data_IF_819290337712
#
_entry.id   IF_819290337712
#
_cell.length_a   1.000
_cell.length_b   1.000
_cell.length_c   1.000
_cell.angle_alpha   90.00
_cell.angle_beta   90.00
_cell.angle_gamma   90.00
#
_symmetry.space_group_name_H-M   'P 1'
#
loop_
_entity.id
_entity.type
_entity.pdbx_description
1 polymer ?
#
# COMPACT_ATOMS: atom_id res chain seq x y z
N UNK A 1 16.25 2.56 -16.74
CA UNK A 1 15.69 2.90 -15.66
C UNK A 1 14.35 1.93 -15.06
N UNK A 2 13.92 1.71 -16.28
CA UNK A 2 12.24 0.91 -15.53
C UNK A 2 12.30 -0.46 -14.79
N UNK A 3 13.58 -1.13 -15.08
CA UNK A 3 13.95 -1.71 -13.53
C UNK A 3 14.11 -1.61 -12.15
N UNK A 4 14.95 -0.07 -12.27
CA UNK A 4 14.99 0.79 -10.87
C UNK A 4 13.86 1.13 -10.33
N UNK A 5 12.77 1.24 -10.49
CA UNK A 5 11.54 1.91 -10.39
C UNK A 5 10.66 0.39 -9.72
N UNK A 6 11.17 -0.48 -10.01
CA UNK A 6 10.42 -1.74 -9.53
C UNK A 6 10.83 -2.04 -7.70
N UNK A 7 12.16 -1.72 -7.74
CA UNK A 7 13.34 -2.07 -6.94
C UNK A 7 12.74 -0.86 -5.77
N UNK A 8 12.67 0.71 -6.04
CA UNK A 8 11.63 1.79 -5.59
C UNK A 8 10.23 1.27 -5.44
N UNK A 9 9.65 0.85 -5.70
CA UNK A 9 8.03 0.17 -5.60
C UNK A 9 8.27 -0.77 -4.06
N UNK A 10 8.95 -1.52 -4.61
CA UNK A 10 9.57 -2.81 -3.53
C UNK A 10 9.91 -2.14 -2.06
N UNK A 11 10.53 -1.12 -2.14
CA UNK A 11 11.21 -0.49 -1.29
C UNK A 11 10.18 0.45 -0.55
N UNK A 12 9.14 1.12 -1.10
CA UNK A 12 8.14 2.24 -1.21
C UNK A 12 7.26 0.75 -0.09
N UNK A 13 6.76 -0.55 -0.60
CA UNK A 13 5.91 -1.24 -0.13
C UNK A 13 6.50 -1.70 1.62
N UNK A 14 7.93 -1.89 1.32
CA UNK A 14 8.18 -2.31 3.14
C UNK A 14 7.98 -1.41 3.98
N UNK A 15 8.09 0.08 3.39
CA UNK A 15 8.33 1.41 4.24
C UNK A 15 6.86 1.42 4.80
N UNK A 16 5.84 1.24 3.56
CA UNK A 16 4.21 1.16 4.04
C UNK A 16 3.78 0.30 4.91
N UNK A 17 4.69 -1.03 4.86
CA UNK A 17 4.08 -2.13 5.48
C UNK A 17 4.82 -1.84 6.94
N UNK A 18 6.57 -1.37 7.50
CA UNK A 18 6.49 -0.90 8.31
C UNK A 18 5.57 -0.33 9.45
N UNK A 19 4.69 1.15 8.39
CA UNK A 19 4.26 1.92 9.12
C UNK A 19 2.76 1.32 8.93
N UNK A 20 2.35 0.24 8.69
CA UNK A 20 1.68 -0.10 8.79
C UNK A 20 1.23 -1.14 9.52
N UNK A 21 2.11 -1.75 10.32
CA UNK A 21 2.73 -2.48 11.31
C UNK A 21 2.25 -1.43 12.88
N UNK A 22 2.82 -0.35 12.29
CA UNK A 22 2.81 0.52 13.64
C UNK A 22 1.21 0.89 13.66
N UNK A 23 0.19 1.01 13.09
CA UNK A 23 -1.07 1.23 12.94
C UNK A 23 -1.78 0.25 13.49
N UNK A 24 -1.29 -1.06 13.42
CA UNK A 24 -1.90 -1.96 14.14
C UNK A 24 -1.30 -2.20 15.68
N UNK A 25 -0.58 -1.45 16.58
CA UNK A 25 -0.06 -1.13 17.37
C UNK A 25 -0.71 0.23 18.02
N UNK A 26 -1.72 0.70 17.74
CA UNK A 26 -2.56 1.90 17.58
C UNK A 26 -1.82 3.07 17.39
N UNK A 27 -1.21 3.16 16.65
CA UNK A 27 -0.52 4.48 16.17
C UNK A 27 -1.17 5.03 15.24
N UNK A 28 -2.04 5.49 14.94
CA UNK A 28 -3.40 6.03 13.65
C UNK A 28 -2.26 6.86 12.60
N UNK A 29 -1.59 8.18 13.47
CA UNK A 29 -0.39 8.71 12.40
C UNK A 29 -0.21 7.99 11.75
N UNK A 30 0.45 6.95 11.50
CA UNK A 30 1.30 6.29 10.72
C UNK A 30 0.33 5.60 9.51
N UNK A 31 -1.15 5.38 9.52
CA UNK A 31 -1.63 5.56 8.37
C UNK A 31 -2.05 6.23 6.92
N UNK A 32 -1.96 7.26 6.95
CA UNK A 32 -1.64 8.56 5.95
C UNK A 32 -0.39 8.43 5.44
N UNK A 33 0.28 7.88 6.24
CA UNK A 33 1.89 7.61 5.33
C UNK A 33 1.94 6.61 4.77
N UNK A 34 1.46 5.40 5.40
CA UNK A 34 1.18 3.92 4.77
C UNK A 34 0.56 4.07 3.53
N UNK A 35 -0.57 4.71 3.79
CA UNK A 35 -1.47 4.72 2.47
C UNK A 35 -0.77 5.84 1.05
N UNK A 36 0.16 6.66 1.40
CA UNK A 36 0.57 7.70 0.41
C UNK A 36 1.53 6.86 -0.05
N UNK A 37 2.72 6.38 0.54
CA UNK A 37 4.01 5.26 0.11
C UNK A 37 3.23 4.05 -0.29
N UNK A 38 2.18 3.60 -0.45
CA UNK A 38 1.59 2.19 -1.30
C UNK A 38 1.24 3.34 -2.48
N UNK A 39 0.25 4.28 -2.62
CA UNK A 39 -0.01 4.70 -3.71
C UNK A 39 1.28 4.43 -4.61
N UNK A 40 1.82 5.92 -4.23
CA UNK A 40 3.19 5.69 -4.94
C UNK A 40 4.26 4.65 -5.24
N UNK A 41 4.25 3.47 -4.39
CA UNK A 41 4.65 2.16 -4.34
C UNK A 41 4.30 1.88 -5.93
N UNK A 42 2.59 1.65 -5.58
CA UNK A 42 2.08 0.94 -6.78
C UNK A 42 1.99 1.66 -7.78
N UNK A 43 1.94 2.98 -7.61
CA UNK A 43 2.00 3.65 -8.88
C UNK A 43 3.27 3.36 -9.92
N UNK A 44 4.48 3.29 -9.07
CA UNK A 44 6.05 3.26 -9.64
C UNK A 44 6.08 1.48 -10.21
N UNK A 45 5.22 0.77 -9.15
CA UNK A 45 5.23 -1.05 -10.04
C UNK A 45 4.44 -1.09 -11.48
N UNK A 46 3.65 -0.26 -11.74
CA UNK A 46 3.11 0.19 -13.30
C UNK A 46 4.00 0.17 -14.48
N UNK A 47 4.54 1.26 -13.78
CA UNK A 47 5.59 1.55 -15.30
C UNK A 47 7.10 1.18 -14.83
N UNK A 48 7.16 -0.06 -13.92
CA UNK A 48 8.32 -1.12 -14.19
C UNK A 48 8.35 -1.96 -14.97
N UNK A 49 9.67 -2.45 -15.41
CA UNK A 49 10.14 -3.52 -15.95
C UNK A 49 9.20 -5.01 -15.46
N UNK A 50 8.73 -5.73 -16.27
CA UNK A 50 8.73 -7.28 -15.94
C UNK A 50 9.80 -7.68 -15.32
N UNK A 51 9.25 -8.27 -14.02
CA UNK A 51 10.55 -8.87 -12.85
C UNK A 51 9.76 -9.03 -11.87
N UNK A 52 10.88 -9.54 -10.63
CA UNK A 52 10.41 -9.98 -9.63
C UNK A 52 9.66 -8.94 -8.36
N UNK A 53 10.63 -7.92 -8.75
CA UNK A 53 10.51 -6.45 -7.46
C UNK A 53 9.41 -5.73 -8.62
N UNK A 54 8.97 -5.80 -9.15
CA UNK A 54 7.64 -5.36 -10.37
C UNK A 54 6.23 -6.30 -9.10
N UNK A 55 5.81 -7.36 -9.27
CA UNK A 55 5.48 -8.29 -8.22
C UNK A 55 5.47 -7.87 -7.11
N UNK A 56 6.58 -7.92 -6.37
CA UNK A 56 6.46 -8.26 -5.19
C UNK A 56 5.81 -6.92 -4.39
N UNK A 57 6.37 -5.42 -5.32
CA UNK A 57 5.82 -4.30 -5.28
C UNK A 57 4.23 -4.12 -5.23
N UNK A 58 3.73 -4.29 -6.38
CA UNK A 58 2.28 -4.44 -6.97
C UNK A 58 1.52 -4.61 -6.21
N UNK A 59 2.04 -5.89 -5.73
CA UNK A 59 1.00 -7.16 -5.10
C UNK A 59 1.17 -6.40 -3.65
N UNK A 60 1.88 -6.34 -3.18
CA UNK A 60 2.43 -5.69 -1.50
C UNK A 60 1.80 -4.35 -1.62
N UNK A 61 1.81 -3.02 -2.32
CA UNK A 61 1.53 -1.89 -1.96
C UNK A 61 0.06 -1.92 -2.39
N UNK A 62 -0.87 -3.28 -3.24
CA UNK A 62 -1.92 -3.21 -3.41
C UNK A 62 -2.46 -3.74 -2.55
N UNK A 63 -2.23 -4.56 -1.87
CA UNK A 63 -2.73 -5.33 -0.31
C UNK A 63 -2.95 -4.50 0.75
N UNK A 64 -1.70 -3.60 0.80
CA UNK A 64 -2.01 -2.36 1.86
C UNK A 64 -3.12 -1.40 1.33
N UNK A 65 -3.43 -0.95 0.36
CA UNK A 65 -4.20 0.20 -0.14
C UNK A 65 -5.75 -0.74 -0.14
N UNK A 66 -5.65 -2.11 -0.50
CA UNK A 66 -7.15 -2.98 -0.28
C UNK A 66 -7.21 -2.90 1.27
N UNK A 67 -6.35 -3.00 1.92
CA UNK A 67 -6.96 -3.28 3.42
C UNK A 67 -7.25 -1.95 4.08
N UNK A 68 -6.40 -0.92 3.76
CA UNK A 68 -6.79 0.58 4.67
C UNK A 68 -7.45 1.31 3.51
N UNK A 69 -7.57 1.46 2.23
CA UNK A 69 -9.04 1.87 1.95
C UNK A 69 -10.11 0.96 1.75
N UNK A 70 -10.02 0.34 0.84
CA UNK A 70 -10.93 -0.79 -0.05
C UNK A 70 -11.67 -1.49 0.30
N UNK A 71 -11.33 -2.26 2.02
CA UNK A 71 -11.97 -2.82 2.83
C UNK A 71 -12.90 -2.20 3.96
N UNK A 72 -12.18 -0.77 4.59
CA UNK A 72 -12.75 0.04 5.23
C UNK A 72 -13.82 0.94 4.78
N UNK A 73 -14.05 1.33 3.29
CA UNK A 73 -14.91 1.85 2.53
C UNK A 73 -15.88 1.09 2.33
N UNK A 74 -15.85 -0.38 1.92
CA UNK A 74 -17.36 -1.08 2.03
C UNK A 74 -17.95 -1.66 3.47
N UNK A 75 -16.83 -1.59 4.48
CA UNK A 75 -17.05 -1.61 5.30
C UNK A 75 -18.28 -0.67 5.88
N UNK A 76 -18.10 0.68 6.24
CA UNK A 76 -18.31 1.58 6.75
C UNK A 76 -19.58 2.17 5.65
N UNK A 77 -19.68 2.03 4.22
CA UNK A 77 -20.36 2.13 3.34
C UNK A 77 -21.64 1.43 2.80
N UNK A 78 -21.39 -0.09 3.09
CA UNK A 78 -22.21 -1.04 2.41
C UNK A 78 -22.52 -1.98 4.09
N UNK A 79 -21.82 -2.53 5.21
CA UNK A 79 -22.87 -3.27 5.61
C UNK A 79 -22.47 -1.91 7.32
N UNK A 80 -22.15 -1.06 7.83
CA UNK A 80 -22.31 0.25 8.97
C UNK A 80 -22.24 1.38 8.23
N UNK A 81 -23.34 1.78 7.88
CA UNK A 81 -23.91 2.57 7.13
C UNK A 81 -24.85 3.43 8.38
N UNK A 82 -25.00 2.92 9.40
CA UNK A 82 -26.01 3.62 10.85
C UNK A 82 -25.46 3.47 11.87
N UNK A 83 -25.64 4.37 12.44
CA UNK A 83 -24.75 4.52 13.94
C UNK A 83 -25.52 3.19 15.20
#
# INVERSE_FOLDING_TARGET
MKSKLGVFSTILFLIALVSYIAVLFGNDSFLLVGVILSVLGFILGLFSEKGVYRKIGLIGNGIILFVTIVIPFIVTTFFWNRP
#
